data_IF_112706317126
#
_entry.id   IF_112706317126
#
_cell.length_a   1.000
_cell.length_b   1.000
_cell.length_c   1.000
_cell.angle_alpha   90.00
_cell.angle_beta   90.00
_cell.angle_gamma   90.00
#
_symmetry.space_group_name_H-M   'P 1'
#
loop_
_entity.id
_entity.type
_entity.pdbx_description
1 polymer ?
#
# COMPACT_ATOMS: atom_id res chain seq x y z
N UNK A 1 -35.36 -37.52 -50.85
CA UNK A 1 -35.08 -37.52 -49.60
C UNK A 1 -34.32 -36.62 -49.80
N UNK A 2 -34.45 -35.31 -49.00
CA UNK A 2 -33.42 -34.30 -49.07
C UNK A 2 -32.61 -34.55 -48.20
N UNK A 3 -31.25 -34.67 -47.88
CA UNK A 3 -30.62 -34.79 -46.65
C UNK A 3 -29.84 -33.38 -46.72
N UNK A 4 -30.82 -32.81 -45.85
CA UNK A 4 -29.63 -30.95 -45.77
C UNK A 4 -28.60 -31.53 -44.68
N UNK A 5 -27.48 -30.79 -45.68
CA UNK A 5 -26.31 -30.81 -44.80
C UNK A 5 -26.12 -30.42 -43.52
N UNK A 6 -26.00 -31.17 -42.62
CA UNK A 6 -26.04 -30.22 -41.43
C UNK A 6 -25.13 -29.21 -41.00
N UNK A 7 -23.87 -29.05 -41.63
CA UNK A 7 -23.04 -28.12 -42.11
C UNK A 7 -23.66 -26.44 -42.02
N UNK A 8 -24.96 -26.70 -43.13
CA UNK A 8 -25.52 -25.34 -43.58
C UNK A 8 -25.81 -24.54 -42.50
N UNK A 9 -26.17 -25.13 -40.97
CA UNK A 9 -27.36 -24.53 -39.94
C UNK A 9 -25.68 -23.96 -38.99
N UNK A 10 -25.15 -24.80 -39.15
CA UNK A 10 -23.52 -23.85 -38.10
C UNK A 10 -23.07 -23.00 -38.96
N UNK A 11 -22.82 -23.10 -40.48
CA UNK A 11 -22.46 -21.64 -41.36
C UNK A 11 -23.45 -20.47 -40.94
N UNK A 12 -24.57 -20.36 -40.77
CA UNK A 12 -25.57 -19.45 -40.94
C UNK A 12 -25.90 -18.92 -39.37
N UNK A 13 -25.22 -19.64 -38.59
CA UNK A 13 -25.20 -19.56 -37.13
C UNK A 13 -23.96 -18.25 -37.08
N UNK A 14 -22.98 -19.01 -37.41
CA UNK A 14 -21.66 -18.36 -37.38
C UNK A 14 -22.01 -17.02 -38.65
N UNK A 15 -22.44 -16.72 -39.24
CA UNK A 15 -22.88 -15.61 -39.82
C UNK A 15 -23.51 -14.93 -39.50
N UNK A 16 -24.22 -15.23 -38.85
CA UNK A 16 -25.46 -14.36 -37.92
C UNK A 16 -24.69 -14.16 -36.60
N UNK A 17 -23.71 -14.34 -36.42
CA UNK A 17 -23.45 -14.09 -35.05
C UNK A 17 -22.64 -12.31 -35.13
N UNK A 18 -23.10 -11.72 -35.01
CA UNK A 18 -22.92 -9.96 -35.27
C UNK A 18 -21.66 -9.94 -33.81
N UNK A 19 -20.46 -10.00 -34.38
CA UNK A 19 -19.06 -10.08 -34.05
C UNK A 19 -19.05 -8.43 -33.01
N UNK A 20 -19.95 -7.23 -33.37
CA UNK A 20 -19.51 -6.31 -32.87
C UNK A 20 -20.03 -6.38 -31.37
N UNK A 21 -21.04 -7.06 -30.69
CA UNK A 21 -21.14 -7.42 -29.20
C UNK A 21 -19.90 -7.87 -28.40
N UNK A 22 -19.23 -8.81 -29.02
CA UNK A 22 -17.77 -9.75 -28.88
C UNK A 22 -16.47 -8.45 -29.06
N UNK A 23 -16.17 -7.98 -29.83
CA UNK A 23 -15.43 -6.38 -30.06
C UNK A 23 -15.82 -5.38 -29.05
N UNK A 24 -17.00 -5.36 -28.49
CA UNK A 24 -17.35 -4.02 -27.35
C UNK A 24 -16.90 -4.91 -26.15
N UNK A 25 -17.55 -6.04 -25.79
CA UNK A 25 -16.44 -6.69 -24.93
C UNK A 25 -15.12 -6.92 -24.68
N UNK A 26 -14.73 -7.09 -25.64
CA UNK A 26 -12.90 -6.78 -26.10
C UNK A 26 -12.63 -5.54 -25.45
N UNK A 27 -12.91 -4.51 -26.39
CA UNK A 27 -12.72 -3.16 -25.90
C UNK A 27 -12.93 -2.55 -24.39
N UNK A 28 -13.94 -3.13 -24.10
CA UNK A 28 -14.23 -3.04 -22.61
C UNK A 28 -13.46 -3.60 -21.88
N UNK A 29 -13.27 -4.57 -22.28
CA UNK A 29 -11.76 -5.51 -21.07
C UNK A 29 -10.81 -4.94 -21.32
N UNK A 30 -9.80 -4.75 -22.24
CA UNK A 30 -8.77 -4.23 -22.79
C UNK A 30 -8.79 -2.80 -21.81
N UNK A 31 -9.92 -1.96 -22.06
CA UNK A 31 -9.80 -0.58 -21.24
C UNK A 31 -9.66 -1.02 -19.67
N UNK A 32 -11.02 -1.65 -19.05
CA UNK A 32 -10.46 -2.21 -17.80
C UNK A 32 -9.35 -2.62 -16.84
N UNK A 33 -8.72 -3.52 -17.95
CA UNK A 33 -7.16 -3.70 -17.71
C UNK A 33 -6.30 -2.65 -17.81
N UNK A 34 -6.08 -2.03 -18.19
CA UNK A 34 -5.56 -0.58 -18.46
C UNK A 34 -5.72 0.13 -17.37
N UNK A 35 -6.67 0.89 -17.45
CA UNK A 35 -6.98 1.51 -16.24
C UNK A 35 -6.84 1.10 -14.75
N UNK A 36 -6.54 -0.52 -14.62
CA UNK A 36 -6.31 -1.30 -13.34
C UNK A 36 -4.97 -1.10 -13.37
N UNK A 37 -4.23 -1.32 -14.61
CA UNK A 37 -2.49 -1.40 -14.62
C UNK A 37 -2.59 -0.01 -14.34
N UNK A 38 -2.76 0.57 -14.65
CA UNK A 38 -2.88 2.45 -14.89
C UNK A 38 -2.62 2.66 -12.97
N UNK A 39 -3.53 2.03 -12.38
CA UNK A 39 -3.69 2.47 -11.09
C UNK A 39 -3.24 1.76 -10.23
N UNK A 40 -2.32 0.73 -10.41
CA UNK A 40 -1.60 -0.31 -9.58
C UNK A 40 -0.31 0.54 -9.58
N UNK A 41 0.36 1.35 -10.85
CA UNK A 41 1.45 1.82 -10.78
C UNK A 41 1.41 3.41 -9.98
N UNK A 42 0.48 3.78 -10.30
CA UNK A 42 0.44 5.08 -9.89
C UNK A 42 -0.02 5.23 -8.54
N UNK A 43 -0.95 4.39 -7.78
CA UNK A 43 -1.55 4.34 -6.39
C UNK A 43 -0.31 4.27 -5.25
N UNK A 44 -0.26 5.33 -4.26
CA UNK A 44 0.93 5.20 -3.45
C UNK A 44 0.42 4.65 -2.22
N UNK A 45 0.84 3.54 -1.75
CA UNK A 45 -0.03 2.95 -0.34
C UNK A 45 1.51 3.49 0.49
N UNK A 46 1.09 4.05 1.78
CA UNK A 46 1.74 4.36 2.56
C UNK A 46 2.35 2.65 3.21
N UNK A 47 3.60 2.86 3.55
CA UNK A 47 3.78 1.94 4.39
C UNK A 47 4.25 2.31 5.98
N UNK A 48 4.06 1.49 6.62
CA UNK A 48 4.09 1.92 8.48
C UNK A 48 4.98 0.63 8.53
N UNK A 49 6.25 1.40 10.03
CA UNK A 49 6.82 0.64 10.75
C UNK A 49 6.55 0.76 12.06
N UNK A 50 6.18 -0.29 12.78
CA UNK A 50 5.53 -0.56 14.10
C UNK A 50 6.81 -0.98 15.08
N UNK A 51 6.98 0.29 16.24
CA UNK A 51 7.69 0.39 17.45
C UNK A 51 6.94 0.12 18.71
N UNK A 52 7.15 -1.04 19.79
CA UNK A 52 6.16 -1.26 20.80
C UNK A 52 7.16 -0.20 22.21
N UNK A 53 8.55 0.12 22.01
CA UNK A 53 9.45 0.08 22.30
C UNK A 53 8.89 1.69 22.83
N UNK A 54 7.99 2.74 22.71
CA UNK A 54 8.03 3.95 22.93
C UNK A 54 7.99 4.37 24.22
N UNK A 55 8.95 5.55 24.56
CA UNK A 55 9.22 6.28 26.10
C UNK A 55 8.76 7.92 25.94
N UNK A 56 7.83 8.12 26.53
CA UNK A 56 7.00 9.63 26.61
C UNK A 56 8.56 10.57 27.65
N UNK A 57 8.51 11.60 27.41
CA UNK A 57 9.33 12.62 28.16
C UNK A 57 8.28 12.76 29.29
N UNK A 58 8.66 13.50 30.15
CA UNK A 58 8.38 13.96 31.31
C UNK A 58 7.22 14.99 31.65
N UNK A 59 7.52 15.89 30.07
CA UNK A 59 6.55 16.76 29.97
C UNK A 59 5.28 16.26 28.71
N UNK A 60 5.41 15.54 28.28
CA UNK A 60 4.71 14.87 27.80
C UNK A 60 4.44 15.40 26.30
N UNK A 61 5.23 16.25 25.79
CA UNK A 61 4.86 16.58 24.95
C UNK A 61 5.72 16.05 23.28
N UNK A 62 7.17 15.04 23.87
CA UNK A 62 7.95 13.99 23.10
C UNK A 62 7.90 13.00 23.79
N UNK A 63 8.22 11.92 22.83
CA UNK A 63 8.37 10.62 23.04
C UNK A 63 9.77 10.10 22.10
N UNK A 64 10.30 8.86 22.73
CA UNK A 64 11.00 8.58 22.00
C UNK A 64 10.81 7.21 21.44
N UNK A 65 10.81 6.51 20.59
CA UNK A 65 10.94 5.10 19.93
C UNK A 65 11.66 4.95 18.95
N UNK A 66 12.06 3.35 18.81
CA UNK A 66 13.23 2.43 18.41
C UNK A 66 12.60 2.01 17.48
N UNK A 67 13.67 2.14 16.15
CA UNK A 67 12.92 1.64 14.58
C UNK A 67 14.53 0.95 14.30
N UNK A 68 13.75 -0.60 13.64
CA UNK A 68 15.07 -1.09 12.66
C UNK A 68 15.72 -0.44 11.73
N UNK A 69 14.83 0.55 10.78
CA UNK A 69 15.08 1.10 9.62
C UNK A 69 15.19 2.49 10.29
N UNK A 70 15.64 3.12 8.60
CA UNK A 70 16.26 4.43 8.95
C UNK A 70 15.35 5.59 8.37
N UNK A 71 14.97 6.68 9.55
CA UNK A 71 13.95 7.66 9.66
C UNK A 71 14.57 8.71 9.36
N UNK A 72 13.64 9.51 8.65
CA UNK A 72 14.27 10.64 7.87
C UNK A 72 13.35 11.91 8.76
N UNK A 73 14.10 12.91 9.39
CA UNK A 73 13.31 14.46 10.21
C UNK A 73 12.36 14.56 9.07
N UNK A 74 11.35 15.25 10.12
CA UNK A 74 9.87 15.50 9.15
C UNK A 74 8.92 14.35 8.74
N UNK A 75 9.48 13.07 8.93
CA UNK A 75 8.10 12.04 8.69
C UNK A 75 7.25 11.70 9.19
N UNK A 76 6.04 11.61 9.05
CA UNK A 76 4.99 11.48 9.55
C UNK A 76 5.25 10.35 10.42
N UNK A 77 4.86 9.97 11.68
CA UNK A 77 4.10 9.25 12.62
C UNK A 77 3.09 9.40 13.52
N UNK A 78 2.53 7.96 13.86
CA UNK A 78 1.42 8.49 14.59
C UNK A 78 1.35 7.18 15.87
N UNK A 79 1.16 7.73 16.65
CA UNK A 79 1.28 7.46 18.19
C UNK A 79 0.11 6.68 18.65
N UNK A 80 -0.25 5.60 18.99
CA UNK A 80 -1.30 4.58 19.79
C UNK A 80 -1.31 4.54 21.19
N UNK A 81 -2.07 5.20 21.79
CA UNK A 81 -2.26 4.96 22.79
C UNK A 81 -3.87 4.11 23.01
N UNK A 82 -4.05 3.60 24.38
CA UNK A 82 -5.30 2.62 24.59
C UNK A 82 -6.46 3.30 24.11
N UNK A 83 -6.96 4.23 23.77
CA UNK A 83 -7.94 4.72 23.30
C UNK A 83 -8.03 6.02 22.10
N UNK A 84 -7.10 6.29 22.01
CA UNK A 84 -6.41 7.68 20.86
C UNK A 84 -5.00 7.07 19.68
N UNK A 85 -5.40 7.56 18.85
CA UNK A 85 -4.00 7.71 17.88
C UNK A 85 -3.96 9.56 17.85
N UNK A 86 -2.73 9.57 18.24
CA UNK A 86 -2.40 11.06 17.94
C UNK A 86 -1.27 10.82 16.74
N UNK A 87 -1.56 11.98 16.25
CA UNK A 87 -0.50 12.27 15.21
C UNK A 87 0.33 13.11 15.27
N UNK A 88 1.71 12.55 15.19
CA UNK A 88 3.26 12.89 15.46
C UNK A 88 4.34 13.55 14.39
N UNK A 89 5.54 13.79 14.32
CA UNK A 89 6.52 14.34 13.76
C UNK A 89 7.77 13.71 14.53
N UNK A 90 8.31 13.34 12.97
CA UNK A 90 9.88 12.89 13.61
C UNK A 90 10.81 14.36 13.31
N UNK A 91 11.01 14.59 14.83
CA UNK A 91 12.29 15.79 14.77
C UNK A 91 13.88 15.37 15.28
N UNK A 92 14.27 14.25 15.32
CA UNK A 92 15.50 14.12 15.50
C UNK A 92 15.38 12.42 15.67
N UNK A 93 16.68 12.04 14.72
CA UNK A 93 16.66 10.27 14.74
C UNK A 93 18.04 10.40 14.74
N UNK A 94 18.80 9.22 16.12
CA UNK A 94 20.02 9.03 16.19
C UNK A 94 19.88 7.30 16.24
N UNK A 95 21.36 6.98 15.43
CA UNK A 95 21.65 5.49 15.63
C UNK A 95 22.09 5.03 16.69
N UNK A 96 21.15 4.06 17.41
CA UNK A 96 21.91 3.25 18.71
C UNK A 96 22.94 2.43 18.66
N UNK A 97 23.66 1.61 19.73
CA UNK A 97 24.76 0.56 19.49
C UNK A 97 23.99 -0.56 19.22
N UNK A 98 22.82 -0.60 20.04
CA UNK A 98 22.01 -1.91 19.42
C UNK A 98 21.99 -2.31 17.71
N UNK A 99 21.86 -1.28 16.55
CA UNK A 99 21.76 -1.35 15.07
C UNK A 99 20.27 -0.82 15.01
N UNK A 100 19.30 -0.55 16.26
CA UNK A 100 18.33 0.68 16.39
C UNK A 100 18.38 2.27 15.97
N UNK A 101 17.71 2.49 15.61
CA UNK A 101 17.41 3.75 15.05
C UNK A 101 16.33 4.01 16.24
N UNK A 102 17.10 5.99 16.91
CA UNK A 102 16.42 6.38 18.25
C UNK A 102 15.95 7.39 17.72
N UNK A 103 14.49 7.16 17.71
CA UNK A 103 13.77 8.37 16.78
C UNK A 103 12.74 9.30 18.27
N UNK A 104 13.26 10.62 17.94
CA UNK A 104 12.43 11.66 18.89
C UNK A 104 11.10 12.45 17.94
N UNK A 105 9.80 11.76 18.63
CA UNK A 105 8.44 12.13 17.93
C UNK A 105 8.43 13.27 18.71
N UNK A 106 7.96 14.49 17.85
CA UNK A 106 6.83 15.61 18.81
C UNK A 106 5.72 15.05 18.28
N UNK A 107 4.63 15.09 19.58
CA UNK A 107 3.03 14.96 19.67
C UNK A 107 2.32 16.15 19.56
N UNK A 108 1.54 16.24 18.60
CA UNK A 108 0.70 17.24 18.20
C UNK A 108 -0.33 17.77 19.72
N UNK A 109 -0.75 16.41 20.23
CA UNK A 109 -1.80 16.16 21.33
C UNK A 109 -0.78 15.41 22.45
N UNK A 110 -1.29 15.49 23.59
CA UNK A 110 -0.46 14.96 25.05
C UNK A 110 -1.01 13.53 25.45
N UNK A 111 -0.09 12.63 25.21
CA UNK A 111 -0.71 11.18 25.62
C UNK A 111 -0.27 10.95 26.73
N UNK A 112 -0.69 9.25 26.98
CA UNK A 112 -0.52 9.20 28.62
C UNK A 112 0.07 7.22 27.41
N UNK A 113 0.80 6.92 28.72
CA UNK A 113 1.03 5.39 28.16
C UNK A 113 0.21 4.58 28.87
N UNK A 114 0.33 2.95 27.75
CA UNK A 114 0.91 2.66 27.29
C UNK A 114 1.07 2.95 25.90
N UNK A 115 2.23 3.17 25.34
CA UNK A 115 2.17 3.99 23.74
C UNK A 115 2.92 2.25 23.00
N UNK A 116 2.51 2.99 21.53
CA UNK A 116 3.04 2.59 20.50
C UNK A 116 3.00 3.09 19.49
N UNK A 117 3.88 3.58 18.44
CA UNK A 117 4.30 4.46 17.19
C UNK A 117 4.17 3.52 16.39
N UNK A 118 3.69 4.12 15.03
CA UNK A 118 3.89 3.38 13.54
C UNK A 118 4.48 4.77 13.05
N UNK A 119 5.52 4.59 12.01
CA UNK A 119 6.12 5.66 11.30
C UNK A 119 5.53 5.33 9.93
N UNK A 120 5.78 6.36 9.10
CA UNK A 120 5.46 5.88 7.53
C UNK A 120 6.78 5.94 7.13
N UNK A 121 7.17 4.89 6.38
CA UNK A 121 8.78 4.52 5.89
C UNK A 121 8.71 4.90 4.68
N UNK A 122 7.76 4.49 3.97
CA UNK A 122 8.08 4.55 2.25
C UNK A 122 6.31 4.70 1.36
N UNK A 123 6.31 5.29 0.65
CA UNK A 123 5.22 4.88 -0.20
C UNK A 123 4.99 4.24 -1.87
N UNK A 124 5.05 2.93 -1.64
CA UNK A 124 5.02 2.38 -2.21
C UNK A 124 3.81 1.90 -3.34
N UNK A 125 3.71 1.35 -4.81
CA UNK A 125 2.84 1.13 -5.53
C UNK A 125 2.63 -0.29 -5.13
N UNK A 126 1.11 -0.46 -5.71
CA UNK A 126 0.52 -2.24 -5.55
C UNK A 126 1.21 -2.73 -6.59
N UNK A 127 1.99 -2.29 -7.67
CA UNK A 127 2.57 -3.21 -8.47
C UNK A 127 4.34 -3.49 -7.89
N UNK A 128 4.36 -2.92 -7.17
CA UNK A 128 6.36 -2.97 -6.33
C UNK A 128 5.74 -3.85 -5.50
N UNK A 129 4.94 -4.31 -4.46
CA UNK A 129 4.62 -4.43 -3.68
C UNK A 129 4.72 -6.42 -3.96
N UNK A 130 3.65 -6.41 -5.42
CA UNK A 130 3.34 -7.58 -5.97
C UNK A 130 4.78 -8.34 -6.47
N UNK A 131 6.18 -7.57 -7.52
CA UNK A 131 6.68 -7.41 -7.56
C UNK A 131 7.82 -7.85 -7.01
N UNK A 132 7.79 -7.43 -5.33
CA UNK A 132 8.90 -7.84 -3.96
C UNK A 132 8.20 -9.69 -3.48
N UNK A 133 6.98 -9.44 -3.95
CA UNK A 133 6.48 -10.87 -3.19
C UNK A 133 6.94 -11.96 -3.84
N UNK A 134 6.30 -12.05 -5.70
CA UNK A 134 7.19 -12.98 -6.23
C UNK A 134 8.67 -12.72 -6.73
N UNK A 135 9.39 -12.30 -5.60
CA UNK A 135 10.79 -11.93 -6.40
C UNK A 135 12.11 -11.17 -7.10
N UNK A 136 10.54 -10.56 -7.66
CA UNK A 136 11.28 -9.47 -9.15
C UNK A 136 12.06 -8.78 -9.07
N UNK A 137 11.64 -7.72 -7.68
CA UNK A 137 12.48 -7.01 -7.11
C UNK A 137 13.11 -6.61 -6.07
N UNK A 138 14.61 -6.33 -6.22
CA UNK A 138 15.39 -6.43 -4.90
C UNK A 138 14.68 -5.39 -3.84
N UNK A 139 15.26 -6.26 -2.36
CA UNK A 139 14.83 -4.53 -1.43
C UNK A 139 15.63 -3.41 -1.39
#
# INVERSE_FOLDING_TARGET
MNQGIPFARTLRALDADDFRTSKLGLVLAVAMLAAWVWWALAARIPQYEHSSNVRLDPIGQTAAAYFPSDTRIGQRAIVSSKNSAIDAQVIDSAPTTDGQIRVTLRLFQPAAEPLTADIETERISPATIALRAAGLANR
#
